data_IF_389888834286
#
_entry.id   IF_389888834286
#
_cell.length_a   1.000
_cell.length_b   1.000
_cell.length_c   1.000
_cell.angle_alpha   90.00
_cell.angle_beta   90.00
_cell.angle_gamma   90.00
#
_symmetry.space_group_name_H-M   'P 1'
#
loop_
_entity.id
_entity.type
_entity.pdbx_description
1 polymer ?
#
# COMPACT_ATOMS: atom_id res chain seq x y z
N UNK A 1 -54.09 -24.30 -13.40
CA UNK A 1 -53.13 -24.41 -12.31
C UNK A 1 -52.05 -24.61 -12.64
N UNK A 2 -51.81 -24.64 -14.19
CA UNK A 2 -50.48 -24.98 -15.01
C UNK A 2 -49.58 -23.08 -14.24
N UNK A 3 -50.48 -22.16 -15.18
CA UNK A 3 -49.82 -20.78 -14.76
C UNK A 3 -49.13 -20.29 -14.03
N UNK A 4 -49.91 -20.67 -12.50
CA UNK A 4 -49.13 -19.84 -11.45
C UNK A 4 -48.24 -21.01 -11.10
N UNK A 5 -47.46 -21.66 -11.35
CA UNK A 5 -46.46 -22.30 -11.04
C UNK A 5 -44.94 -21.58 -11.41
N UNK A 6 -45.20 -21.56 -12.94
CA UNK A 6 -44.18 -21.07 -13.99
C UNK A 6 -43.63 -19.67 -13.43
N UNK A 7 -44.85 -18.78 -12.78
CA UNK A 7 -44.30 -17.21 -12.09
C UNK A 7 -43.85 -17.26 -10.67
N UNK A 8 -44.18 -18.46 -10.00
CA UNK A 8 -43.89 -19.09 -8.93
C UNK A 8 -41.73 -19.24 -8.91
N UNK A 9 -41.82 -19.99 -10.19
CA UNK A 9 -40.38 -20.22 -10.50
C UNK A 9 -39.48 -19.30 -10.91
N UNK A 10 -39.78 -18.48 -12.38
CA UNK A 10 -39.27 -16.97 -12.26
C UNK A 10 -38.64 -16.19 -11.26
N UNK A 11 -39.59 -16.02 -10.26
CA UNK A 11 -39.49 -15.25 -8.77
C UNK A 11 -38.19 -15.92 -8.54
N UNK A 12 -38.05 -16.98 -7.99
CA UNK A 12 -37.22 -17.86 -6.91
C UNK A 12 -35.97 -17.81 -7.85
N UNK A 13 -35.76 -17.74 -9.73
CA UNK A 13 -34.36 -18.04 -10.32
C UNK A 13 -34.29 -16.21 -10.17
N UNK A 14 -35.21 -15.19 -9.90
CA UNK A 14 -34.39 -13.89 -10.13
C UNK A 14 -33.86 -13.55 -8.76
N UNK A 15 -34.49 -14.23 -7.24
CA UNK A 15 -34.23 -13.98 -6.02
C UNK A 15 -32.76 -15.17 -5.98
N UNK A 16 -32.54 -15.92 -6.54
CA UNK A 16 -31.32 -16.89 -6.68
C UNK A 16 -30.50 -15.61 -6.98
N UNK A 17 -30.66 -15.18 -8.88
CA UNK A 17 -29.80 -14.70 -9.00
C UNK A 17 -29.27 -13.44 -8.34
N UNK A 18 -30.47 -12.50 -7.45
CA UNK A 18 -29.70 -11.44 -6.92
C UNK A 18 -28.94 -12.22 -5.68
N UNK A 19 -29.67 -12.91 -4.94
CA UNK A 19 -28.54 -13.79 -3.74
C UNK A 19 -27.02 -14.05 -4.10
N UNK A 20 -26.46 -14.48 -5.62
CA UNK A 20 -25.16 -14.78 -6.32
C UNK A 20 -24.88 -13.69 -6.92
N UNK A 21 -25.28 -12.35 -6.99
CA UNK A 21 -24.61 -11.43 -7.18
C UNK A 21 -24.50 -10.54 -5.96
N UNK A 22 -24.87 -10.52 -4.80
CA UNK A 22 -24.70 -10.01 -3.51
C UNK A 22 -23.73 -11.06 -2.94
N UNK A 23 -23.90 -11.95 -3.25
CA UNK A 23 -22.28 -12.73 -2.72
C UNK A 23 -20.95 -12.33 -2.93
N UNK A 24 -21.47 -12.70 -4.60
CA UNK A 24 -19.72 -12.10 -5.07
C UNK A 24 -19.46 -10.33 -5.24
N UNK A 25 -20.07 -9.83 -4.63
CA UNK A 25 -19.87 -8.48 -4.30
C UNK A 25 -19.66 -8.19 -3.02
N UNK A 26 -19.81 -8.93 -2.19
CA UNK A 26 -19.46 -9.19 -0.35
C UNK A 26 -17.80 -9.67 -0.44
N UNK A 27 -17.57 -10.45 -1.71
CA UNK A 27 -16.07 -11.58 -1.50
C UNK A 27 -14.88 -10.06 -2.00
N UNK A 28 -15.06 -9.63 -2.47
CA UNK A 28 -14.59 -8.13 -2.95
C UNK A 28 -14.29 -7.05 -1.90
N UNK A 29 -14.84 -7.14 -0.63
CA UNK A 29 -14.45 -5.79 -0.11
C UNK A 29 -13.09 -6.29 1.24
N UNK A 30 -12.49 -7.65 1.08
CA UNK A 30 -11.95 -7.58 1.62
C UNK A 30 -10.43 -7.13 1.00
N UNK A 31 -10.11 -7.21 0.27
CA UNK A 31 -8.53 -6.90 -0.93
C UNK A 31 -8.95 -4.80 -0.82
N UNK A 32 -10.10 -4.31 -0.59
CA UNK A 32 -9.44 -2.83 -0.31
C UNK A 32 -9.42 -2.75 1.37
N UNK A 33 -9.41 -3.82 1.98
CA UNK A 33 -9.33 -3.69 3.34
C UNK A 33 -7.68 -3.81 4.04
N UNK A 34 -6.34 -4.28 3.10
CA UNK A 34 -5.95 -4.97 3.14
C UNK A 34 -4.17 -3.87 3.09
N UNK A 35 -4.95 -2.74 2.70
CA UNK A 35 -3.62 -1.58 2.64
C UNK A 35 -3.38 -0.98 3.52
N UNK A 36 -2.71 -1.63 4.75
CA UNK A 36 -2.14 -0.91 5.59
C UNK A 36 -1.06 0.46 5.07
N UNK A 37 -1.74 1.54 5.27
CA UNK A 37 -0.84 2.79 4.61
C UNK A 37 -0.04 3.09 5.54
N UNK A 38 0.83 2.67 5.52
CA UNK A 38 2.68 3.13 6.00
C UNK A 38 2.82 4.03 5.49
N UNK A 39 2.22 5.15 4.32
CA UNK A 39 3.04 5.92 3.64
C UNK A 39 3.28 7.04 4.16
N UNK A 40 3.62 7.16 5.61
CA UNK A 40 4.49 8.28 5.95
C UNK A 40 5.46 8.28 5.47
N UNK A 41 6.30 9.66 4.99
CA UNK A 41 7.27 9.47 4.06
C UNK A 41 7.32 9.17 2.92
N UNK A 42 6.45 8.44 2.50
CA UNK A 42 6.53 7.77 1.06
C UNK A 42 5.60 8.60 0.09
N UNK A 43 6.38 8.89 -0.67
CA UNK A 43 5.39 9.66 -1.59
C UNK A 43 5.14 9.10 -3.54
N UNK A 44 4.93 9.32 -4.16
CA UNK A 44 4.41 8.87 -5.57
C UNK A 44 6.80 9.11 -6.33
N UNK A 45 7.21 10.16 -5.58
CA UNK A 45 8.45 10.26 -6.60
C UNK A 45 10.11 10.28 -5.39
N UNK A 46 9.52 9.96 -3.96
CA UNK A 46 10.82 10.08 -2.85
C UNK A 46 9.73 9.29 -1.50
N UNK A 47 11.35 8.94 -0.95
CA UNK A 47 11.28 8.15 0.09
C UNK A 47 11.72 8.78 0.89
N UNK A 48 11.04 9.69 1.95
CA UNK A 48 12.50 10.39 2.91
C UNK A 48 12.39 9.88 4.24
N UNK A 49 14.04 9.78 4.39
CA UNK A 49 14.75 8.89 5.55
C UNK A 49 15.47 9.74 6.45
N UNK A 50 14.53 9.61 7.92
CA UNK A 50 15.21 10.76 9.40
C UNK A 50 15.92 10.16 9.49
N UNK A 51 17.34 10.40 9.96
CA UNK A 51 17.82 10.22 10.92
C UNK A 51 18.26 11.00 12.07
N UNK A 52 19.02 10.42 13.68
CA UNK A 52 19.36 11.03 14.49
C UNK A 52 20.54 10.68 14.68
N UNK A 53 21.51 11.45 14.67
CA UNK A 53 22.74 11.24 14.40
C UNK A 53 23.45 12.52 15.50
N UNK A 54 24.46 12.45 16.69
CA UNK A 54 25.16 13.80 17.39
C UNK A 54 26.21 14.43 16.28
N UNK A 55 25.76 15.39 15.76
CA UNK A 55 26.98 16.33 14.94
C UNK A 55 27.56 17.11 15.58
N UNK A 56 27.46 17.49 17.16
CA UNK A 56 28.23 18.07 18.18
C UNK A 56 28.64 17.42 19.09
N UNK A 57 29.25 17.82 20.30
CA UNK A 57 29.35 17.36 21.22
C UNK A 57 30.66 16.62 21.02
N UNK A 58 31.38 15.81 22.63
CA UNK A 58 31.99 15.06 22.82
C UNK A 58 32.06 13.88 22.07
N UNK A 59 31.17 13.37 21.46
CA UNK A 59 30.91 12.00 20.33
C UNK A 59 30.54 12.41 18.89
N UNK A 60 30.94 13.34 18.11
CA UNK A 60 30.39 14.08 17.03
C UNK A 60 31.51 13.22 16.30
N UNK A 61 32.52 12.68 16.68
CA UNK A 61 33.55 11.83 15.80
C UNK A 61 32.99 10.39 14.99
N UNK A 62 31.74 10.20 15.65
CA UNK A 62 31.19 9.36 15.06
C UNK A 62 29.87 9.23 14.04
N UNK A 63 29.16 10.69 14.53
CA UNK A 63 27.85 11.16 13.87
C UNK A 63 28.06 11.64 12.39
N UNK A 64 29.25 12.35 12.74
CA UNK A 64 29.62 13.02 10.88
C UNK A 64 29.95 12.45 10.47
N UNK A 65 31.27 10.91 10.50
CA UNK A 65 31.56 10.11 9.30
C UNK A 65 30.20 8.85 9.33
N UNK A 66 29.45 8.82 9.94
CA UNK A 66 28.10 7.89 9.55
C UNK A 66 27.45 8.76 8.76
N UNK A 67 26.51 10.07 9.38
CA UNK A 67 25.80 10.66 7.99
C UNK A 67 26.31 11.06 6.69
N UNK A 68 27.88 11.18 7.01
CA UNK A 68 28.16 11.33 5.15
C UNK A 68 28.19 9.54 4.44
N UNK A 69 28.56 8.87 5.46
CA UNK A 69 28.34 7.30 4.84
C UNK A 69 26.73 7.39 4.52
N UNK A 70 25.84 7.55 5.11
CA UNK A 70 24.48 7.27 4.49
C UNK A 70 24.48 8.35 3.36
N UNK A 71 24.73 9.36 3.00
CA UNK A 71 24.69 10.74 1.74
C UNK A 71 24.85 9.54 0.83
N UNK A 72 26.30 9.17 1.25
CA UNK A 72 27.30 8.55 -0.24
C UNK A 72 26.10 7.50 -0.83
N UNK A 73 25.97 6.53 0.49
CA UNK A 73 24.92 5.14 -0.19
C UNK A 73 23.35 5.44 -0.43
N UNK A 74 23.03 6.92 -0.23
CA UNK A 74 21.53 7.15 -0.88
C UNK A 74 21.71 7.63 -2.45
N UNK A 75 23.63 8.48 -2.61
CA UNK A 75 23.33 8.88 -3.83
C UNK A 75 23.50 7.85 -4.62
N UNK A 76 23.95 7.03 -4.44
CA UNK A 76 24.24 5.49 -5.05
C UNK A 76 23.13 4.79 -5.42
N UNK A 77 22.61 4.79 -4.77
CA UNK A 77 20.83 4.39 -4.64
C UNK A 77 19.57 4.97 -5.57
N UNK A 78 20.08 6.63 -5.21
CA UNK A 78 19.31 7.36 -6.37
C UNK A 78 20.18 7.74 -7.55
N UNK A 79 21.76 7.20 -7.88
CA UNK A 79 21.67 6.88 -9.22
C UNK A 79 21.44 5.91 -9.96
N UNK A 80 21.53 4.60 -9.18
CA UNK A 80 20.96 3.56 -9.74
C UNK A 80 19.30 3.77 -10.09
N UNK A 81 18.46 4.58 -10.01
CA UNK A 81 16.87 4.34 -10.02
C UNK A 81 15.78 4.31 -8.98
N UNK A 82 16.86 4.47 -8.06
CA UNK A 82 15.51 4.69 -6.08
C UNK A 82 15.36 3.04 -6.09
N UNK A 83 14.50 3.14 -5.22
CA UNK A 83 13.75 2.07 -4.90
C UNK A 83 12.29 2.19 -5.00
N UNK A 84 12.10 1.26 -6.54
CA UNK A 84 10.78 1.08 -6.44
C UNK A 84 10.07 2.66 -7.76
N UNK A 85 11.52 3.19 -8.53
CA UNK A 85 11.56 4.22 -9.32
C UNK A 85 11.40 5.40 -8.12
N UNK A 86 11.64 5.17 -6.77
CA UNK A 86 11.30 6.27 -5.91
C UNK A 86 12.67 7.03 -5.57
N UNK A 87 13.35 8.00 -5.26
CA UNK A 87 14.66 8.49 -4.78
C UNK A 87 14.33 8.39 -3.04
N UNK A 88 15.12 8.38 -2.48
CA UNK A 88 15.89 8.48 -1.03
C UNK A 88 16.22 9.93 -0.76
N UNK A 89 15.46 10.41 -0.21
CA UNK A 89 15.89 11.79 0.53
C UNK A 89 16.00 12.00 1.86
#
# INVERSE_FOLDING_TARGET
>A
MGHVKEETAMSKSLKALGLAVSALALTCLPAAAQTKVTNEGISPTEIVIGTHQDLSGPIKVWGVPVSNGMKMAVEEINASGGINGRKIK
#
